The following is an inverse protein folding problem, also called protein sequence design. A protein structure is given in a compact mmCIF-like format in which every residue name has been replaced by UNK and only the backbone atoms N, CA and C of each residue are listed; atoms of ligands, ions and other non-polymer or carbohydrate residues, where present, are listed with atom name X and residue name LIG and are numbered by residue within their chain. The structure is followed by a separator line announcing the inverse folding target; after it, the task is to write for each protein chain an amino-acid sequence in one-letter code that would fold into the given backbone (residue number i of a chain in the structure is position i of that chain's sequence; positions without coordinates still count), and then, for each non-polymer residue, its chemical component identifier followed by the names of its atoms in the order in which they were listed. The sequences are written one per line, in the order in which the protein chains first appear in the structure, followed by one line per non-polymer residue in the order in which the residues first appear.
data_IF_007319626748
#
_entry.id   IF_007319626748
#
_cell.length_a   1.000
_cell.length_b   1.000
_cell.length_c   1.000
_cell.angle_alpha   90.00
_cell.angle_beta   90.00
_cell.angle_gamma   90.00
#
_symmetry.space_group_name_H-M   'P 1'
#
loop_
_entity.id
_entity.type
_entity.pdbx_description
1 polymer ?
#
# COMPACT_ATOMS: atom_id res chain seq x y z
N UNK A 1 29.16 35.16 -61.39
CA UNK A 1 27.66 35.90 -61.12
C UNK A 1 28.03 36.87 -59.02
N UNK A 2 28.24 38.34 -58.83
CA UNK A 2 28.13 38.72 -57.64
C UNK A 2 27.48 37.96 -55.97
N UNK A 3 27.87 38.36 -55.33
CA UNK A 3 29.00 39.35 -54.60
C UNK A 3 28.96 39.21 -53.14
N UNK A 4 30.15 38.58 -52.61
CA UNK A 4 30.87 39.33 -51.92
C UNK A 4 30.04 39.92 -50.73
N UNK A 5 30.37 39.08 -49.13
CA UNK A 5 30.89 40.31 -47.92
C UNK A 5 31.85 39.41 -46.99
N UNK A 6 32.84 39.57 -46.96
CA UNK A 6 34.16 39.26 -45.92
C UNK A 6 33.81 40.21 -44.54
N UNK A 7 34.26 39.58 -43.16
CA UNK A 7 34.73 40.07 -42.68
C UNK A 7 34.25 39.83 -40.97
N UNK A 8 34.88 39.03 -40.27
CA UNK A 8 36.45 38.78 -39.38
C UNK A 8 36.24 39.10 -37.69
N UNK A 9 36.73 38.16 -37.74
CA UNK A 9 36.81 38.37 -35.64
C UNK A 9 37.48 39.58 -35.07
N UNK A 10 37.26 39.44 -33.41
CA UNK A 10 38.18 40.10 -32.70
C UNK A 10 37.38 40.07 -31.31
N UNK A 11 38.04 39.26 -30.50
CA UNK A 11 37.84 39.78 -29.20
C UNK A 11 38.19 41.11 -28.47
N UNK A 12 37.22 41.01 -27.34
CA UNK A 12 37.65 41.85 -26.27
C UNK A 12 37.43 42.95 -25.40
N UNK A 13 36.80 42.90 -24.01
CA UNK A 13 36.94 43.53 -22.77
C UNK A 13 35.97 44.53 -22.35
N UNK A 14 35.25 44.46 -21.69
CA UNK A 14 34.66 45.13 -20.16
C UNK A 14 34.10 46.70 -20.81
N UNK A 15 32.71 46.67 -20.35
CA UNK A 15 32.40 47.13 -18.91
C UNK A 15 31.25 46.90 -17.76
N UNK A 16 31.14 46.11 -17.17
CA UNK A 16 30.23 46.72 -15.88
C UNK A 16 30.26 48.12 -15.44
N UNK A 17 28.50 48.32 -16.04
CA UNK A 17 28.18 49.91 -15.32
C UNK A 17 27.92 50.03 -13.84
N UNK A 18 29.40 50.52 -12.93
CA UNK A 18 28.66 51.09 -12.01
C UNK A 18 27.60 51.76 -11.31
N UNK A 19 27.51 51.22 -9.94
CA UNK A 19 27.14 52.01 -9.41
C UNK A 19 27.50 51.82 -7.91
N UNK A 20 28.98 52.34 -7.44
CA UNK A 20 28.97 52.42 -6.54
C UNK A 20 28.32 53.03 -5.05
N UNK A 21 28.63 52.44 -4.10
CA UNK A 21 28.01 52.77 -2.81
C UNK A 21 28.49 52.26 -1.97
N UNK A 22 29.78 52.03 -1.37
CA UNK A 22 30.82 51.51 -0.88
C UNK A 22 30.62 52.19 0.84
N UNK A 23 30.27 51.34 2.01
CA UNK A 23 31.26 51.65 3.18
C UNK A 23 31.36 50.38 3.72
N UNK A 24 32.00 49.53 3.24
CA UNK A 24 32.81 48.83 3.96
C UNK A 24 32.88 48.63 5.96
N UNK A 25 32.11 47.71 6.50
CA UNK A 25 32.41 47.27 8.23
C UNK A 25 32.57 46.28 8.30
N UNK A 26 34.32 45.76 7.66
CA UNK A 26 34.92 44.65 8.19
C UNK A 26 35.29 44.89 9.91
N UNK A 27 35.02 44.52 10.52
CA UNK A 27 34.94 43.42 11.85
C UNK A 27 35.70 42.57 12.10
N UNK A 28 36.86 42.47 11.73
CA UNK A 28 37.43 41.46 12.17
C UNK A 28 37.42 41.05 13.74
N UNK A 29 37.21 39.56 14.09
CA UNK A 29 37.43 39.03 15.12
C UNK A 29 37.50 39.12 16.70
N UNK A 30 36.10 38.91 17.29
CA UNK A 30 36.16 38.22 19.00
C UNK A 30 35.26 37.12 18.27
N UNK A 31 35.82 35.84 18.88
CA UNK A 31 35.45 34.64 19.00
C UNK A 31 34.48 34.85 19.81
N UNK A 32 33.05 34.28 19.44
CA UNK A 32 31.70 33.72 20.37
C UNK A 32 31.07 33.33 18.95
N UNK A 33 30.38 32.09 19.65
CA UNK A 33 30.16 31.03 18.01
C UNK A 33 28.35 31.14 18.49
N UNK A 34 28.55 31.92 18.11
CA UNK A 34 26.59 32.48 17.51
C UNK A 34 26.61 31.43 16.17
N UNK A 35 26.03 30.38 16.96
CA UNK A 35 25.41 29.14 16.09
C UNK A 35 23.85 30.25 15.74
N UNK A 36 24.07 30.31 14.09
CA UNK A 36 23.40 30.58 13.32
C UNK A 36 21.65 29.89 13.50
N UNK A 37 20.50 29.88 13.87
CA UNK A 37 19.58 29.51 14.73
C UNK A 37 19.04 30.04 13.03
N UNK A 38 18.93 29.09 11.92
CA UNK A 38 17.61 29.13 10.93
C UNK A 38 16.42 28.99 11.37
N UNK A 39 15.48 29.72 11.49
CA UNK A 39 14.46 29.48 11.37
C UNK A 39 13.93 28.26 11.26
N UNK A 40 13.42 27.76 11.79
CA UNK A 40 12.46 26.15 11.59
C UNK A 40 10.98 26.75 10.92
N UNK A 41 11.04 26.83 9.80
CA UNK A 41 9.66 26.65 9.26
C UNK A 41 9.03 25.62 9.66
N UNK A 42 7.95 25.92 10.17
CA UNK A 42 6.46 24.64 10.30
C UNK A 42 5.84 24.39 9.33
N UNK A 43 6.06 23.33 8.73
CA UNK A 43 5.02 22.83 7.57
C UNK A 43 3.85 22.67 7.99
N UNK A 44 2.76 24.21 7.15
CA UNK A 44 1.71 23.70 7.03
C UNK A 44 0.73 23.09 6.22
N UNK A 45 0.78 21.49 7.31
CA UNK A 45 -0.35 20.49 6.79
C UNK A 45 -1.79 20.91 6.20
N UNK A 46 -2.27 22.34 7.16
CA UNK A 46 -4.06 22.09 7.09
C UNK A 46 -4.51 22.61 5.47
N UNK A 47 -5.20 21.50 5.40
CA UNK A 47 -6.20 21.70 3.69
C UNK A 47 -5.19 20.62 2.82
N UNK A 48 -4.38 20.34 2.92
CA UNK A 48 -3.59 19.37 2.17
C UNK A 48 -4.34 18.04 2.13
N UNK A 49 -3.94 17.38 1.19
CA UNK A 49 -4.49 15.78 0.85
C UNK A 49 -5.95 15.64 0.58
N UNK A 50 -7.08 16.88 0.60
CA UNK A 50 -8.28 17.36 0.82
C UNK A 50 -8.72 16.65 -0.73
N UNK A 51 -9.89 15.40 -1.22
CA UNK A 51 -10.26 15.34 -2.23
C UNK A 51 -10.81 16.30 -3.14
N UNK A 52 -10.72 16.44 -4.35
CA UNK A 52 -10.90 17.46 -5.28
C UNK A 52 -12.50 16.90 -5.57
N UNK A 53 -13.24 17.44 -5.31
CA UNK A 53 -15.02 17.09 -5.81
C UNK A 53 -14.99 16.53 -7.49
N UNK A 54 -14.50 16.74 -7.99
CA UNK A 54 -13.92 16.25 -9.69
C UNK A 54 -12.86 15.25 -9.62
N UNK A 55 -12.59 14.55 -8.93
CA UNK A 55 -11.70 13.71 -8.90
C UNK A 55 -12.75 12.33 -8.78
N UNK A 56 -11.96 11.21 -9.65
CA UNK A 56 -12.57 10.01 -9.66
C UNK A 56 -12.33 9.67 -8.86
N UNK A 57 -12.51 8.26 -8.90
CA UNK A 57 -11.87 7.23 -7.01
C UNK A 57 -10.68 7.12 -7.63
N UNK A 58 -10.23 6.79 -8.75
CA UNK A 58 -8.94 6.16 -8.83
C UNK A 58 -7.70 7.45 -9.21
N UNK A 59 -8.28 8.26 -9.91
CA UNK A 59 -7.66 9.81 -9.32
C UNK A 59 -7.02 10.14 -7.78
N UNK A 60 -7.98 10.10 -7.51
CA UNK A 60 -7.66 10.18 -5.82
C UNK A 60 -7.33 9.14 -5.10
N UNK A 61 -6.88 8.04 -5.62
CA UNK A 61 -6.70 6.62 -4.80
C UNK A 61 -4.93 7.41 -5.47
N UNK A 62 -4.18 7.65 -6.36
CA UNK A 62 -3.40 7.59 -7.63
C UNK A 62 -2.72 9.44 -6.43
N UNK A 63 -3.52 10.07 -6.25
CA UNK A 63 -3.15 11.43 -5.46
C UNK A 63 -2.70 11.20 -4.30
N UNK A 64 -3.10 10.07 -3.44
CA UNK A 64 -3.11 9.93 -1.94
C UNK A 64 -2.01 8.83 -1.63
N UNK A 65 -1.26 8.23 -2.77
CA UNK A 65 -0.50 7.76 -2.68
C UNK A 65 0.79 8.60 -2.86
N UNK A 66 1.02 9.57 -3.94
CA UNK A 66 1.54 10.52 -4.15
C UNK A 66 1.80 11.38 -2.68
N UNK A 67 0.60 11.81 -2.22
CA UNK A 67 0.78 12.71 -1.39
C UNK A 67 1.84 12.15 -0.08
N UNK A 68 1.17 10.44 0.30
CA UNK A 68 1.44 9.89 1.61
C UNK A 68 3.12 9.78 1.59
N UNK A 69 4.16 10.47 0.39
CA UNK A 69 5.35 10.13 0.38
C UNK A 69 6.01 11.98 0.88
N UNK A 70 4.92 12.73 0.87
CA UNK A 70 5.89 14.44 1.74
C UNK A 70 5.45 14.24 3.47
N UNK A 71 5.90 15.60 3.87
CA UNK A 71 6.00 14.84 5.18
C UNK A 71 4.98 15.66 5.85
N UNK A 72 3.79 15.65 4.88
CA UNK A 72 2.38 16.18 5.14
C UNK A 72 1.40 14.57 4.90
N UNK A 73 2.26 13.55 5.57
CA UNK A 73 1.56 12.67 5.07
C UNK A 73 0.55 12.27 6.40
N UNK A 74 -0.51 11.12 6.18
CA UNK A 74 -1.35 10.94 6.59
C UNK A 74 -1.33 10.26 7.88
N UNK A 75 -1.64 10.17 9.08
CA UNK A 75 -1.20 8.95 10.58
C UNK A 75 -2.47 8.61 10.87
N UNK A 76 -2.63 7.04 10.53
CA UNK A 76 -3.13 6.27 10.57
C UNK A 76 -3.08 5.22 11.30
N UNK A 77 -4.03 4.88 12.57
CA UNK A 77 -4.52 3.71 13.84
C UNK A 77 -5.07 2.77 13.66
N UNK A 78 -4.60 1.52 14.38
CA UNK A 78 -5.48 0.91 14.32
C UNK A 78 -7.28 0.70 14.81
N UNK A 79 -7.91 0.12 13.95
CA UNK A 79 -9.10 0.46 13.98
C UNK A 79 -10.10 1.92 13.20
N UNK A 80 -9.17 2.74 12.62
CA UNK A 80 -9.80 3.47 11.81
C UNK A 80 -9.55 3.54 10.30
N UNK A 81 -10.23 4.38 9.67
CA UNK A 81 -10.19 4.09 8.47
C UNK A 81 -9.34 4.11 7.29
N UNK A 82 -8.85 3.03 6.61
CA UNK A 82 -7.76 3.42 5.63
C UNK A 82 -8.01 3.84 4.47
N UNK A 83 -7.43 3.96 3.36
CA UNK A 83 -7.31 4.96 2.07
C UNK A 83 -8.36 4.32 1.24
N UNK A 84 -8.55 3.13 0.87
CA UNK A 84 -9.16 1.65 0.70
C UNK A 84 -10.75 2.22 0.98
N UNK A 85 -11.06 2.81 2.16
CA UNK A 85 -12.58 2.85 2.77
C UNK A 85 -12.24 1.69 4.18
N UNK A 86 -11.27 0.72 4.26
CA UNK A 86 -11.17 -0.63 4.94
C UNK A 86 -11.04 -0.38 6.44
N UNK A 87 -10.93 -1.21 6.82
CA UNK A 87 -10.37 -1.14 8.69
C UNK A 87 -8.87 -1.08 8.76
N UNK A 88 -8.55 -0.54 8.87
CA UNK A 88 -6.64 -0.72 9.43
C UNK A 88 -6.98 -1.97 10.69
N UNK A 89 -5.79 -2.42 10.54
CA UNK A 89 -5.60 -3.36 11.10
C UNK A 89 -4.14 -3.40 12.07
N UNK A 90 -2.98 -2.47 11.34
CA UNK A 90 -1.72 -3.04 11.49
C UNK A 90 -0.95 -1.44 10.93
N UNK A 91 0.03 -0.98 11.65
CA UNK A 91 0.52 0.36 10.96
C UNK A 91 2.12 0.12 11.29
N UNK A 92 2.62 1.03 10.61
CA UNK A 92 4.49 0.55 10.71
C UNK A 92 4.38 2.31 10.24
N UNK A 93 6.40 2.63 10.54
CA UNK A 93 6.33 4.22 10.22
C UNK A 93 5.48 5.19 10.98
N UNK A 94 5.32 5.10 12.60
CA UNK A 94 4.60 5.83 13.17
C UNK A 94 2.75 5.93 12.76
N UNK A 95 2.75 5.15 11.65
CA UNK A 95 0.90 5.83 11.22
C UNK A 95 1.00 5.43 10.10
N UNK A 96 2.06 6.06 9.20
CA UNK A 96 2.19 6.67 7.94
C UNK A 96 2.08 5.42 6.77
N UNK A 97 2.40 3.90 7.11
CA UNK A 97 2.32 2.88 6.30
C UNK A 97 1.48 1.75 7.28
N UNK A 98 0.94 0.76 6.69
CA UNK A 98 0.17 -0.16 7.14
C UNK A 98 -0.71 -1.33 6.43
N UNK A 99 -1.67 -2.05 6.87
CA UNK A 99 -2.52 -2.85 6.44
C UNK A 99 -3.58 -2.56 6.73
N UNK A 100 -5.17 -2.83 5.90
CA UNK A 100 -5.99 -2.05 5.81
C UNK A 100 -6.83 -3.74 5.25
N UNK A 101 -7.59 -4.56 5.73
CA UNK A 101 -8.62 -5.00 5.32
C UNK A 101 -9.86 -4.71 4.13
N UNK A 102 -10.21 -4.75 3.36
CA UNK A 102 -11.30 -4.14 2.45
C UNK A 102 -12.47 -4.14 3.57
N UNK A 103 -13.67 -2.95 2.56
CA UNK A 103 -14.59 -3.28 3.37
C UNK A 103 -15.68 -3.70 3.01
N UNK A 104 -15.32 -5.15 2.06
CA UNK A 104 -16.41 -6.21 1.88
C UNK A 104 -15.14 -7.14 1.98
N UNK A 105 -16.15 -8.77 2.18
CA UNK A 105 -15.52 -9.85 2.05
C UNK A 105 -16.32 -10.68 0.99
N UNK A 106 -15.59 -12.22 0.68
CA UNK A 106 -16.24 -12.98 -0.56
C UNK A 106 -16.50 -13.97 0.46
N UNK A 107 -17.79 -14.81 0.30
CA UNK A 107 -17.93 -16.09 1.14
C UNK A 107 -18.10 -17.08 0.00
N UNK A 108 -18.40 -18.39 0.51
CA UNK A 108 -18.52 -19.85 -0.52
C UNK A 108 -17.71 -20.54 -1.48
N UNK A 109 -16.41 -19.82 -1.35
CA UNK A 109 -15.31 -20.02 -2.64
C UNK A 109 -14.42 -21.11 -2.05
N UNK A 110 -13.73 -21.58 -2.55
CA UNK A 110 -13.02 -22.87 -2.52
C UNK A 110 -11.49 -22.02 -2.43
N UNK A 111 -10.55 -22.43 -2.25
CA UNK A 111 -8.81 -21.62 -2.04
C UNK A 111 -8.50 -22.07 -3.57
N UNK A 112 -9.30 -23.06 -4.14
CA UNK A 112 -7.99 -23.19 -5.74
C UNK A 112 -7.34 -24.50 -5.99
N UNK A 113 -6.43 -24.88 -6.49
CA UNK A 113 -5.67 -25.55 -6.92
C UNK A 113 -5.11 -26.86 -6.14
N UNK A 114 -6.67 -27.64 -6.26
CA UNK A 114 -7.01 -29.04 -5.35
C UNK A 114 -5.93 -30.10 -6.22
N UNK A 115 -4.90 -30.68 -5.80
CA UNK A 115 -4.01 -31.26 -6.50
C UNK A 115 -3.26 -30.99 -6.26
N UNK A 116 -2.49 -29.86 -6.69
CA UNK A 116 -1.58 -28.87 -6.86
C UNK A 116 -0.39 -28.30 -5.97
N UNK A 117 0.68 -28.33 -5.42
CA UNK A 117 1.16 -27.96 -4.52
C UNK A 117 1.87 -26.68 -5.06
N UNK A 118 1.42 -25.55 -4.52
CA UNK A 118 2.36 -23.85 -4.85
C UNK A 118 3.47 -23.78 -3.52
N UNK A 119 4.74 -24.51 -3.91
CA UNK A 119 5.64 -24.30 -2.86
C UNK A 119 5.85 -22.78 -2.72
N UNK A 120 5.69 -21.87 -3.61
CA UNK A 120 5.85 -20.61 -3.49
C UNK A 120 5.41 -19.60 -3.07
N UNK A 121 3.84 -20.15 -2.24
CA UNK A 121 2.70 -19.65 -1.42
C UNK A 121 2.45 -20.25 -0.46
N UNK A 122 4.23 -20.50 0.18
CA UNK A 122 4.22 -21.20 2.08
C UNK A 122 4.21 -20.14 2.73
N UNK A 123 4.63 -18.84 2.89
CA UNK A 123 5.38 -18.11 3.82
C UNK A 123 3.82 -17.47 4.50
N UNK A 124 4.32 -17.73 5.50
CA UNK A 124 2.91 -17.24 6.75
C UNK A 124 3.52 -15.93 7.54
N UNK A 125 4.97 -14.97 6.95
CA UNK A 125 4.82 -13.65 7.86
C UNK A 125 3.86 -12.60 7.58
N UNK A 126 3.89 -11.81 8.67
CA UNK A 126 3.27 -10.63 7.92
C UNK A 126 3.86 -10.27 7.05
N UNK A 127 3.17 -9.23 5.68
CA UNK A 127 3.84 -8.81 4.88
C UNK A 127 4.02 -9.56 3.45
N UNK A 128 3.52 -11.22 3.61
CA UNK A 128 3.90 -12.36 2.99
C UNK A 128 2.36 -12.53 1.60
N UNK A 129 1.38 -12.13 2.12
CA UNK A 129 0.10 -11.97 1.74
C UNK A 129 0.25 -12.13 0.10
N UNK A 130 0.91 -11.06 -0.24
CA UNK A 130 1.08 -10.26 -1.45
C UNK A 130 1.83 -10.90 -2.79
N UNK A 131 2.88 -11.62 -2.12
CA UNK A 131 3.88 -12.33 -2.93
C UNK A 131 2.89 -14.01 -2.92
N UNK A 132 2.57 -14.01 -1.75
CA UNK A 132 1.54 -15.65 -1.90
C UNK A 132 0.35 -15.42 -3.09
N UNK A 133 -0.26 -14.62 -2.87
CA UNK A 133 -1.42 -14.77 -4.20
C UNK A 133 -0.43 -14.40 -5.66
N UNK A 134 0.26 -13.70 -5.47
CA UNK A 134 1.32 -13.96 -7.29
C UNK A 134 1.54 -15.10 -7.48
N UNK A 135 2.23 -15.91 -6.19
CA UNK A 135 2.73 -17.09 -6.34
C UNK A 135 1.66 -18.09 -6.71
N UNK A 136 0.55 -18.12 -6.46
CA UNK A 136 -1.10 -19.03 -6.64
C UNK A 136 -1.17 -18.22 -8.20
N UNK A 137 -1.70 -17.07 -8.35
CA UNK A 137 -2.09 -16.91 -9.84
C UNK A 137 -1.00 -17.18 -10.94
N UNK A 138 0.24 -17.58 -10.56
CA UNK A 138 1.11 -18.00 -11.39
C UNK A 138 1.38 -19.07 -11.72
N UNK A 139 1.20 -20.00 -10.88
CA UNK A 139 1.79 -21.57 -10.78
C UNK A 139 0.70 -22.36 -10.70
N UNK A 140 -0.52 -21.76 -10.41
CA UNK A 140 -2.33 -22.60 -10.84
C UNK A 140 -2.39 -23.04 -11.89
N UNK A 141 -2.27 -23.48 -12.96
CA UNK A 141 -3.16 -23.77 -13.94
C UNK A 141 -3.99 -24.75 -13.96
N UNK A 142 -5.22 -24.20 -13.18
CA UNK A 142 -6.37 -24.71 -13.13
C UNK A 142 -7.21 -25.44 -14.52
N UNK A 143 -7.07 -26.59 -14.12
CA UNK A 143 -7.89 -27.81 -15.12
C UNK A 143 -9.04 -27.92 -15.26
N UNK A 144 -9.84 -26.66 -14.57
CA UNK A 144 -11.54 -26.43 -14.16
C UNK A 144 -11.68 -24.98 -14.29
N UNK A 145 -12.65 -25.00 -15.22
CA UNK A 145 -13.75 -23.66 -15.67
C UNK A 145 -14.02 -23.01 -14.06
N UNK A 146 -13.92 -23.18 -12.45
CA UNK A 146 -13.92 -22.24 -11.88
C UNK A 146 -12.91 -21.28 -11.43
N UNK A 147 -13.15 -19.88 -11.55
CA UNK A 147 -12.34 -19.03 -10.82
C UNK A 147 -11.79 -18.96 -9.60
N UNK A 148 -10.50 -18.86 -9.12
CA UNK A 148 -10.17 -19.43 -8.17
C UNK A 148 -11.05 -18.14 -6.99
N UNK A 149 -10.48 -18.34 -5.33
CA UNK A 149 -10.47 -17.74 -4.80
C UNK A 149 -9.42 -16.33 -5.08
N UNK A 150 -8.52 -16.43 -5.77
CA UNK A 150 -7.58 -15.14 -5.86
C UNK A 150 -7.67 -14.81 -7.25
N UNK A 151 -8.42 -15.45 -8.34
CA UNK A 151 -8.47 -14.68 -9.06
C UNK A 151 -9.63 -13.37 -9.08
N UNK A 152 -10.38 -14.07 -7.98
CA UNK A 152 -11.58 -12.65 -7.54
C UNK A 152 -11.15 -12.12 -6.99
N UNK A 153 -10.14 -11.98 -6.06
CA UNK A 153 -9.52 -10.94 -5.19
C UNK A 153 -9.01 -10.26 -6.25
N UNK A 154 -7.97 -10.49 -7.16
CA UNK A 154 -6.86 -9.92 -8.38
C UNK A 154 -8.10 -9.39 -9.11
N UNK A 155 -8.96 -9.03 -8.88
CA UNK A 155 -10.23 -8.74 -10.04
C UNK A 155 -11.09 -7.52 -9.32
N UNK A 156 -10.88 -7.46 -8.14
CA UNK A 156 -11.52 -6.89 -7.31
C UNK A 156 -11.17 -5.31 -6.51
N UNK A 157 -11.78 -4.46 -7.39
CA UNK A 157 -11.70 -2.96 -7.35
C UNK A 157 -12.41 -2.28 -6.19
N UNK A 158 -11.77 -1.54 -5.08
CA UNK A 158 -13.09 -0.45 -4.26
C UNK A 158 -12.31 0.87 -3.95
N UNK A 159 -13.03 1.71 -3.97
CA UNK A 159 -12.44 3.10 -3.98
C UNK A 159 -11.41 3.23 -4.76
N UNK A 160 -10.73 3.22 -5.85
CA UNK A 160 -9.70 3.04 -6.59
C UNK A 160 -8.84 2.57 -6.74
N UNK A 161 -8.95 1.83 -5.62
CA UNK A 161 -7.76 0.22 -5.54
C UNK A 161 -7.63 -0.95 -5.87
N UNK A 162 -7.11 -1.16 -6.93
CA UNK A 162 -7.30 -2.44 -7.28
C UNK A 162 -6.15 -3.27 -6.62
N UNK A 163 -5.33 -3.26 -5.90
CA UNK A 163 -4.02 -3.89 -5.62
C UNK A 163 -4.31 -4.34 -4.27
N UNK A 164 -5.54 -5.02 -4.60
CA UNK A 164 -5.66 -6.20 -3.16
C UNK A 164 -5.41 -7.64 -3.73
N UNK A 165 -5.15 -8.31 -1.67
CA UNK A 165 -4.50 -9.31 -1.95
C UNK A 165 -5.26 -10.45 -0.88
N UNK A 166 -4.98 -11.90 -1.32
CA UNK A 166 -5.27 -12.73 -0.30
C UNK A 166 -4.42 -12.85 0.80
N UNK A 167 -4.54 -12.41 2.07
CA UNK A 167 -3.97 -12.53 3.54
C UNK A 167 -2.97 -13.76 3.81
N UNK A 168 -2.16 -13.72 3.87
CA UNK A 168 -1.34 -14.76 4.93
C UNK A 168 -1.62 -15.38 6.33
N UNK A 169 -1.32 -16.12 6.88
CA UNK A 169 -1.92 -17.01 7.77
C UNK A 169 -1.54 -16.10 8.82
N UNK A 170 -0.80 -15.40 9.40
CA UNK A 170 -0.21 -14.15 10.42
C UNK A 170 -0.44 -13.18 10.07
N UNK A 171 -1.31 -12.62 8.71
CA UNK A 171 -1.85 -11.40 8.60
C UNK A 171 -3.50 -11.33 9.18
N UNK A 172 -3.75 -13.12 9.07
CA UNK A 172 -5.10 -13.16 9.43
C UNK A 172 -5.49 -13.31 10.90
N UNK A 173 -4.07 -13.83 11.26
CA UNK A 173 -3.90 -13.40 12.83
C UNK A 173 -3.54 -12.32 13.55
N UNK A 174 -2.88 -11.14 12.56
CA UNK A 174 -2.97 -10.07 13.39
C UNK A 174 -4.30 -9.59 13.18
N UNK A 175 -5.48 -9.55 11.88
CA UNK A 175 -6.64 -8.92 11.93
C UNK A 175 -7.41 -9.41 13.24
N UNK A 176 -7.31 -10.53 13.88
CA UNK A 176 -8.09 -10.86 14.72
C UNK A 176 -7.54 -10.35 16.38
N UNK A 177 -6.13 -10.60 15.83
CA UNK A 177 -5.54 -9.79 17.47
C UNK A 177 -6.20 -8.40 17.15
N UNK A 178 -5.84 -7.45 16.45
CA UNK A 178 -6.01 -6.08 16.52
C UNK A 178 -7.56 -6.03 16.11
N UNK A 179 -8.57 -6.68 15.92
CA UNK A 179 -9.58 -6.08 15.75
C UNK A 179 -10.86 -6.48 16.57
N UNK A 180 -10.13 -7.82 17.07
CA UNK A 180 -11.11 -8.76 17.88
C UNK A 180 -12.29 -9.40 16.94
N UNK A 181 -12.94 -9.84 17.54
CA UNK A 181 -14.37 -11.06 16.89
C UNK A 181 -14.93 -9.85 15.49
N UNK A 182 -15.27 -10.65 14.48
CA UNK A 182 -15.68 -10.44 13.26
C UNK A 182 -17.04 -10.68 13.23
N UNK A 183 -18.13 -9.93 13.49
CA UNK A 183 -19.68 -10.46 13.33
C UNK A 183 -20.27 -10.97 12.31
N UNK A 184 -19.86 -11.97 12.41
CA UNK A 184 -20.55 -12.91 10.77
C UNK A 184 -22.52 -13.39 10.60
N UNK A 185 -22.36 -13.00 9.84
CA UNK A 185 -23.73 -13.83 9.17
C UNK A 185 -23.71 -15.36 9.00
N UNK A 186 -24.12 -16.01 9.68
CA UNK A 186 -24.08 -17.68 9.66
C UNK A 186 -24.99 -18.21 8.34
N UNK A 187 -24.59 -18.87 7.37
CA UNK A 187 -25.26 -19.02 6.30
C UNK A 187 -25.16 -20.81 5.97
N UNK A 188 -26.71 -21.30 6.37
CA UNK A 188 -26.43 -23.04 6.35
C UNK A 188 -25.62 -23.55 4.96
N UNK A 189 -24.45 -24.22 5.22
CA UNK A 189 -24.27 -25.24 4.01
C UNK A 189 -22.75 -24.15 3.72
N UNK A 190 -22.24 -22.73 4.17
CA UNK A 190 -20.65 -22.45 4.03
C UNK A 190 -20.19 -22.53 5.69
N UNK A 191 -18.53 -22.48 5.84
CA UNK A 191 -18.06 -22.48 6.86
C UNK A 191 -17.73 -21.10 6.51
N UNK A 192 -19.03 -19.45 6.67
CA UNK A 192 -18.46 -18.15 6.74
C UNK A 192 -17.42 -17.54 7.53
N UNK A 193 -17.20 -17.89 8.89
CA UNK A 193 -16.91 -17.71 9.80
C UNK A 193 -14.92 -18.48 9.35
N UNK A 194 -15.09 -18.82 8.92
CA UNK A 194 -13.50 -19.58 8.88
C UNK A 194 -12.66 -18.26 6.61
N UNK A 195 -11.93 -17.91 7.26
CA UNK A 195 -11.26 -17.13 6.33
C UNK A 195 -9.81 -17.91 5.55
N UNK A 196 -9.58 -17.92 4.43
CA UNK A 196 -8.81 -18.59 3.65
C UNK A 196 -7.53 -17.57 3.58
N UNK A 197 -6.23 -17.94 3.90
CA UNK A 197 -5.04 -17.19 3.74
C UNK A 197 -4.74 -17.99 2.85
N UNK A 198 -3.68 -16.45 2.36
CA UNK A 198 -2.46 -17.20 0.66
C UNK A 198 -1.48 -18.04 1.34
N UNK A 199 -1.40 -18.85 2.56
CA UNK A 199 -0.60 -19.88 2.92
C UNK A 199 -1.05 -20.93 2.40
N UNK A 200 -0.29 -21.91 1.55
CA UNK A 200 -0.32 -22.98 0.96
C UNK A 200 0.16 -23.91 2.14
N UNK A 201 -0.45 -24.96 2.37
CA UNK A 201 0.28 -26.42 2.86
C UNK A 201 0.79 -27.37 2.42
N UNK A 202 -0.34 -27.77 1.04
CA UNK A 202 0.23 -28.69 0.41
C UNK A 202 -0.63 -28.92 -0.97
N UNK A 203 -0.91 -30.20 -1.61
CA UNK A 203 -1.36 -30.06 -2.73
C UNK A 203 -3.22 -30.54 -2.50
N UNK A 204 -3.61 -30.87 -1.11
CA UNK A 204 -4.52 -31.23 -0.21
C UNK A 204 -5.04 -29.63 0.38
N UNK A 205 -4.29 -29.56 1.18
CA UNK A 205 -4.72 -28.43 2.21
C UNK A 205 -3.71 -26.98 2.12
N UNK A 206 -4.99 -25.82 2.66
CA UNK A 206 -3.99 -24.41 2.94
C UNK A 206 -4.66 -23.93 4.43
N UNK A 207 -3.72 -22.85 4.65
CA UNK A 207 -4.32 -22.56 6.09
C UNK A 207 -5.01 -21.42 5.75
N UNK A 208 -6.04 -20.91 6.91
CA UNK A 208 -7.32 -20.82 7.14
C UNK A 208 -7.35 -20.65 8.69
N UNK A 209 -8.26 -19.19 8.93
CA UNK A 209 -8.47 -19.15 10.41
C UNK A 209 -9.82 -18.39 10.72
N UNK A 210 -10.28 -18.92 11.97
CA UNK A 210 -11.72 -18.25 12.27
C UNK A 210 -11.57 -17.02 13.13
N UNK A 211 -12.19 -16.06 12.30
CA UNK A 211 -12.38 -15.02 12.50
C UNK A 211 -13.33 -14.10 13.34
N UNK A 212 -13.95 -15.65 14.15
CA UNK A 212 -14.69 -15.65 15.40
C UNK A 212 -14.54 -16.04 16.78
N UNK A 213 -13.03 -17.11 16.36
CA UNK A 213 -12.88 -17.32 18.11
C UNK A 213 -11.17 -17.53 17.33
N UNK A 214 -10.53 -16.87 16.58
CA UNK A 214 -9.46 -16.47 16.20
C UNK A 214 -8.63 -18.44 16.10
N UNK A 215 -9.56 -19.01 15.95
CA UNK A 215 -8.67 -20.69 15.34
C UNK A 215 -8.54 -21.32 14.11
N UNK A 216 -7.28 -21.54 14.28
CA UNK A 216 -6.09 -21.54 13.12
C UNK A 216 -6.92 -22.77 12.73
N UNK A 217 -6.66 -23.16 11.08
CA UNK A 217 -6.90 -24.60 10.66
C UNK A 217 -6.92 -24.88 9.66
N UNK A 218 -6.24 -26.21 9.23
CA UNK A 218 -6.27 -26.62 7.84
C UNK A 218 -6.74 -27.19 7.22
N UNK A 219 -7.72 -26.18 6.28
CA UNK A 219 -8.76 -26.60 5.10
C UNK A 219 -8.27 -27.19 4.18
N UNK A 220 -9.40 -28.43 3.95
CA UNK A 220 -9.47 -28.90 2.42
C UNK A 220 -9.58 -27.55 1.44
N UNK A 221 -8.37 -27.84 0.25
CA UNK A 221 -9.47 -26.48 -0.60
C UNK A 221 -9.98 -26.85 -1.75
N UNK A 222 -10.36 -27.67 -1.33
CA UNK A 222 -12.12 -27.97 -1.72
C UNK A 222 -13.67 -27.49 -1.05
N UNK A 223 -13.17 -26.95 -0.08
CA UNK A 223 -14.39 -26.61 1.25
C UNK A 223 -14.65 -24.99 0.66
N UNK A 224 -15.64 -24.69 0.62
CA UNK A 224 -16.28 -23.47 0.71
C UNK A 224 -16.21 -22.81 1.79
N UNK A 225 -15.34 -21.21 2.35
CA UNK A 225 -14.82 -20.78 3.11
C UNK A 225 -15.17 -19.38 2.84
N UNK A 226 -14.56 -18.42 3.55
CA UNK A 226 -14.70 -17.42 3.26
C UNK A 226 -12.65 -16.19 2.31
N UNK A 227 -12.64 -15.07 2.13
CA UNK A 227 -11.68 -14.32 2.22
C UNK A 227 -11.85 -12.86 1.92
N UNK A 228 -11.43 -12.28 2.82
CA UNK A 228 -11.48 -11.07 3.43
C UNK A 228 -9.68 -10.26 2.70
N UNK A 229 -10.23 -9.48 1.62
CA UNK A 229 -9.01 -8.97 0.83
C UNK A 229 -8.30 -7.67 1.76
N UNK A 230 -7.21 -7.66 1.51
CA UNK A 230 -6.12 -6.70 2.31
C UNK A 230 -5.74 -6.01 1.01
N UNK A 231 -5.17 -4.70 1.91
CA UNK A 231 -3.97 -4.01 0.93
C UNK A 231 -3.18 -3.29 2.14
N UNK A 232 -1.88 -2.73 1.33
CA UNK A 232 -0.98 -1.75 1.78
C UNK A 232 -0.92 -0.69 1.25
N UNK A 233 -0.68 0.19 1.99
CA UNK A 233 -0.09 1.61 2.29
C UNK A 233 0.77 1.85 2.51
#
# INVERSE_FOLDING_TARGET
MKNVLIVALLFGWVSTSLAEGDSDIYMTMDGDGIEGSYPEYEDICEGEGVREPSMSDREYADFIIEFQKTECAFTFEVGGTGFGGGTVFYVTDKGHHGLEIAPGHFSGIKWGCYGGSVKGAMKENIGSGQENTNEVLSKCEIGSKEYTSFELVDRYEENGFDDWYVPSILELHEIYDALGELEMSTHAGYYDKYFWSSTNENSTYAHSRNLVNGHKVYAKKELALSILPIRSF
#
